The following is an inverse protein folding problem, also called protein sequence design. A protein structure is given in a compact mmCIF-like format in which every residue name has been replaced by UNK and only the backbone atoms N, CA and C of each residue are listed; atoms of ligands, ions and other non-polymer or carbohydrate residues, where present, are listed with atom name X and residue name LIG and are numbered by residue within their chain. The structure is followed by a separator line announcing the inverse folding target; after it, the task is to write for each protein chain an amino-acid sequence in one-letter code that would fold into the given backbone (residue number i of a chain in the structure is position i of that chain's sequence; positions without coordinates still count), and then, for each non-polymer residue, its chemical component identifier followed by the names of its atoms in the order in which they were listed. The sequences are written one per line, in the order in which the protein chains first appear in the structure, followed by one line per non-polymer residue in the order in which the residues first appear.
data_IF_840777191394
#
_entry.id   IF_840777191394
#
_cell.length_a   1.000
_cell.length_b   1.000
_cell.length_c   1.000
_cell.angle_alpha   90.00
_cell.angle_beta   90.00
_cell.angle_gamma   90.00
#
_symmetry.space_group_name_H-M   'P 1'
#
loop_
_entity.id
_entity.type
_entity.pdbx_description
1 polymer ?
#
# COMPACT_ATOMS: atom_id res chain seq x y z
N UNK A 1 -59.86 -18.35 -30.28
CA UNK A 1 -58.69 -19.27 -29.69
C UNK A 1 -57.68 -17.57 -29.27
N UNK A 2 -58.07 -17.39 -28.04
CA UNK A 2 -56.98 -16.32 -26.98
C UNK A 2 -58.21 -15.27 -27.45
N UNK A 3 -58.60 -14.65 -26.13
CA UNK A 3 -58.47 -14.03 -24.64
C UNK A 3 -56.76 -13.89 -24.24
N UNK A 4 -56.85 -12.97 -23.29
CA UNK A 4 -57.50 -12.16 -22.55
C UNK A 4 -56.69 -10.47 -22.14
N UNK A 5 -57.83 -9.79 -22.46
CA UNK A 5 -58.12 -8.97 -21.24
C UNK A 5 -57.78 -8.00 -20.40
N UNK A 6 -57.31 -6.76 -20.03
CA UNK A 6 -56.86 -5.95 -19.25
C UNK A 6 -57.41 -5.33 -18.16
N UNK A 7 -56.99 -6.03 -16.64
CA UNK A 7 -57.30 -5.54 -15.54
C UNK A 7 -56.06 -5.10 -14.73
N UNK A 8 -55.92 -4.56 -13.64
CA UNK A 8 -56.46 -3.43 -12.95
C UNK A 8 -55.26 -2.96 -11.88
N UNK A 9 -55.52 -1.52 -11.23
CA UNK A 9 -55.05 -1.20 -10.31
C UNK A 9 -53.90 -2.24 -9.55
N UNK A 10 -52.80 -0.95 -9.12
CA UNK A 10 -52.43 -1.57 -7.91
C UNK A 10 -51.05 -0.08 -7.62
N UNK A 11 -51.77 0.56 -6.59
CA UNK A 11 -51.39 1.34 -6.01
C UNK A 11 -50.06 1.14 -5.11
N UNK A 12 -48.52 1.80 -5.51
CA UNK A 12 -47.60 1.67 -4.85
C UNK A 12 -47.94 2.81 -3.77
N UNK A 13 -48.33 2.32 -2.55
CA UNK A 13 -48.02 2.74 -1.30
C UNK A 13 -46.88 3.64 -0.86
N UNK A 14 -46.56 5.21 -0.77
CA UNK A 14 -45.77 6.29 -0.71
C UNK A 14 -45.47 5.51 0.92
N UNK A 15 -44.92 5.32 1.68
CA UNK A 15 -44.67 5.19 3.00
C UNK A 15 -43.34 6.28 3.22
N UNK A 16 -43.74 7.66 4.00
CA UNK A 16 -42.84 8.93 4.59
C UNK A 16 -42.99 7.91 5.74
N UNK A 17 -41.15 8.27 6.04
CA UNK A 17 -40.65 7.95 7.42
C UNK A 17 -40.21 9.36 7.72
N UNK A 18 -41.18 10.37 8.59
CA UNK A 18 -40.47 11.86 8.92
C UNK A 18 -39.50 11.66 9.30
N UNK A 19 -38.10 12.59 9.24
CA UNK A 19 -37.17 13.20 9.99
C UNK A 19 -37.55 13.74 11.13
N UNK A 20 -37.02 14.35 12.33
CA UNK A 20 -37.11 15.46 13.09
C UNK A 20 -35.40 15.01 14.25
N UNK A 21 -35.09 16.25 14.50
CA UNK A 21 -33.28 16.46 15.21
C UNK A 21 -33.47 16.10 16.45
N UNK A 22 -31.95 15.31 16.53
CA UNK A 22 -31.96 15.39 17.98
C UNK A 22 -30.52 14.95 18.39
N UNK A 23 -29.68 16.21 18.35
CA UNK A 23 -28.42 16.40 19.71
C UNK A 23 -27.34 15.48 19.05
N UNK A 24 -26.23 16.50 19.63
CA UNK A 24 -24.68 16.75 19.23
C UNK A 24 -24.45 15.46 20.56
N UNK A 25 -23.02 14.94 19.66
CA UNK A 25 -22.07 14.29 20.61
C UNK A 25 -22.17 13.74 22.04
N UNK A 26 -21.44 12.55 22.35
CA UNK A 26 -19.99 12.22 22.57
C UNK A 26 -19.19 11.74 22.16
N UNK A 27 -17.56 12.21 21.58
CA UNK A 27 -16.68 11.79 20.99
C UNK A 27 -16.59 10.36 21.63
N UNK A 28 -16.50 9.60 20.83
CA UNK A 28 -16.21 7.49 21.16
C UNK A 28 -14.48 8.01 20.49
N UNK A 29 -13.36 8.21 21.38
CA UNK A 29 -12.51 8.07 21.44
C UNK A 29 -11.92 6.84 20.23
N UNK A 30 -11.10 7.28 19.40
CA UNK A 30 -10.34 5.99 18.87
C UNK A 30 -9.68 5.56 19.58
N UNK A 31 -10.05 4.16 19.99
CA UNK A 31 -8.66 3.39 20.63
C UNK A 31 -7.20 3.35 19.74
N UNK A 32 -6.29 4.29 20.10
CA UNK A 32 -4.85 4.14 19.50
C UNK A 32 -5.29 2.57 19.68
N UNK A 33 -4.16 1.86 18.65
CA UNK A 33 -4.30 0.86 18.70
C UNK A 33 -3.11 0.78 19.28
N UNK A 34 -3.12 -0.66 20.25
CA UNK A 34 -2.18 -1.03 21.42
C UNK A 34 -0.90 -1.29 20.76
N UNK A 35 0.52 -0.45 20.65
CA UNK A 35 1.79 -1.30 20.19
C UNK A 35 1.84 -3.08 20.18
N UNK A 36 1.46 -3.99 19.70
CA UNK A 36 1.09 -5.70 19.45
C UNK A 36 3.07 -5.38 19.93
N UNK A 37 3.06 -5.83 20.98
CA UNK A 37 4.50 -6.94 21.35
C UNK A 37 4.77 -7.18 20.64
N UNK A 38 5.81 -6.97 19.58
CA UNK A 38 6.18 -7.49 18.77
C UNK A 38 6.94 -8.62 19.01
N UNK A 39 6.05 -9.85 18.40
CA UNK A 39 6.73 -11.16 18.89
C UNK A 39 7.81 -11.08 17.39
N UNK A 40 8.73 -11.71 17.55
CA UNK A 40 10.00 -11.40 17.13
C UNK A 40 9.89 -12.04 15.64
N UNK A 41 8.99 -12.23 15.33
CA UNK A 41 8.66 -13.17 13.74
C UNK A 41 7.80 -12.42 12.73
N UNK A 42 8.14 -11.24 12.63
CA UNK A 42 7.45 -9.82 12.00
C UNK A 42 8.23 -9.90 10.63
N UNK A 43 8.36 -9.89 9.02
CA UNK A 43 9.01 -10.31 8.23
C UNK A 43 8.49 -8.38 7.60
N UNK A 44 10.02 -8.03 6.98
CA UNK A 44 9.44 -6.68 6.33
C UNK A 44 10.24 -7.35 4.70
N UNK A 45 9.29 -6.41 3.68
CA UNK A 45 10.21 -6.66 2.31
C UNK A 45 9.91 -5.72 1.71
N UNK A 46 11.38 -5.59 0.97
CA UNK A 46 11.81 -4.34 0.13
C UNK A 46 10.47 -4.63 -1.47
N UNK A 47 9.97 -3.97 -1.80
CA UNK A 47 9.03 -4.03 -2.50
C UNK A 47 9.07 -2.56 -3.73
N UNK A 48 8.99 -3.03 -4.91
CA UNK A 48 8.95 -1.97 -6.01
C UNK A 48 8.87 -2.16 -7.26
N UNK A 49 8.87 -1.53 -8.44
CA UNK A 49 8.19 -1.54 -9.71
C UNK A 49 9.24 -2.80 -10.70
N UNK A 50 10.24 -3.50 -10.44
CA UNK A 50 11.18 -4.67 -10.27
C UNK A 50 10.37 -5.93 -9.96
N UNK A 51 10.47 -7.38 -11.01
CA UNK A 51 10.14 -8.37 -10.55
C UNK A 51 10.95 -9.30 -9.74
N UNK A 52 12.30 -8.70 -9.31
CA UNK A 52 12.82 -9.08 -8.44
C UNK A 52 11.85 -8.99 -6.31
N UNK A 53 11.54 -7.81 -6.50
CA UNK A 53 10.76 -7.92 -5.37
C UNK A 53 9.67 -8.78 -5.08
N UNK A 54 8.99 -9.50 -6.67
CA UNK A 54 8.00 -10.83 -6.18
C UNK A 54 8.36 -11.55 -6.14
N UNK A 55 9.83 -11.72 -6.01
CA UNK A 55 10.84 -12.93 -6.20
C UNK A 55 11.12 -13.31 -4.34
N UNK A 56 11.46 -12.04 -3.86
CA UNK A 56 11.95 -12.07 -2.55
C UNK A 56 10.36 -12.06 -1.72
N UNK A 57 9.39 -11.72 -2.06
CA UNK A 57 8.02 -11.97 -1.10
C UNK A 57 7.61 -13.44 -1.38
N UNK A 58 8.04 -14.09 -2.46
CA UNK A 58 7.55 -15.46 -2.38
C UNK A 58 8.41 -16.48 -1.73
N UNK A 59 10.05 -15.73 -1.82
CA UNK A 59 10.52 -16.60 -1.03
C UNK A 59 10.57 -16.43 0.17
N UNK A 60 9.88 -15.15 0.83
CA UNK A 60 10.13 -14.77 2.35
C UNK A 60 8.98 -15.69 2.67
N UNK A 61 7.46 -15.41 1.86
CA UNK A 61 6.14 -16.12 2.29
C UNK A 61 6.81 -17.91 2.73
N UNK A 62 7.14 -18.34 1.88
CA UNK A 62 8.12 -20.25 1.59
C UNK A 62 8.98 -20.25 2.81
N UNK A 63 9.57 -19.64 3.33
CA UNK A 63 10.99 -19.88 3.91
C UNK A 63 10.87 -18.86 5.62
N UNK A 64 10.52 -17.83 5.43
CA UNK A 64 10.21 -17.22 6.57
C UNK A 64 9.53 -16.76 7.52
N UNK A 65 8.17 -16.46 6.24
CA UNK A 65 6.90 -15.79 7.00
C UNK A 65 6.21 -17.38 8.35
N UNK A 66 5.83 -17.10 8.85
CA UNK A 66 5.29 -18.01 9.87
C UNK A 66 3.50 -18.06 9.81
N UNK A 67 2.65 -18.63 10.17
CA UNK A 67 1.39 -18.45 10.35
C UNK A 67 0.88 -16.98 11.21
N UNK A 68 1.53 -17.05 12.36
CA UNK A 68 1.72 -16.21 13.14
C UNK A 68 2.38 -14.66 12.59
N UNK A 69 3.30 -15.08 12.19
CA UNK A 69 4.10 -13.92 11.57
C UNK A 69 3.08 -12.45 10.55
N UNK A 70 3.39 -11.07 11.12
CA UNK A 70 2.73 -10.28 10.05
C UNK A 70 4.38 -9.72 9.06
N UNK A 71 3.92 -9.75 7.85
CA UNK A 71 4.35 -9.40 7.01
C UNK A 71 4.06 -7.90 6.14
N UNK A 72 5.36 -7.21 6.39
CA UNK A 72 4.78 -5.45 5.94
C UNK A 72 5.83 -5.39 4.67
N UNK A 73 4.67 -4.89 4.12
CA UNK A 73 5.84 -4.61 2.58
C UNK A 73 5.98 -2.90 2.75
N UNK A 74 7.29 -2.99 2.44
CA UNK A 74 8.46 -1.15 2.16
C UNK A 74 7.88 -1.31 0.93
N UNK A 75 7.78 0.05 0.04
CA UNK A 75 7.46 0.67 -0.91
C UNK A 75 8.11 2.01 -0.65
N UNK A 76 10.09 2.39 -1.10
CA UNK A 76 9.92 3.34 -1.59
C UNK A 76 9.87 4.41 -2.83
N UNK A 77 9.07 5.14 -2.73
CA UNK A 77 8.86 5.71 -3.97
C UNK A 77 9.41 7.14 -4.05
N UNK A 78 9.25 7.73 -5.58
CA UNK A 78 10.31 8.93 -5.44
C UNK A 78 9.46 10.36 -5.19
N UNK A 79 10.28 11.27 -5.01
CA UNK A 79 9.67 12.50 -4.84
C UNK A 79 9.22 13.26 -5.79
N UNK A 80 8.00 14.20 -6.70
CA UNK A 80 8.02 14.60 -7.65
C UNK A 80 7.94 15.79 -7.26
N UNK A 81 9.09 16.35 -8.28
CA UNK A 81 9.78 17.53 -8.44
C UNK A 81 9.25 18.02 -9.92
N UNK A 82 9.45 17.12 -11.04
CA UNK A 82 8.93 17.45 -12.17
C UNK A 82 8.26 16.48 -12.90
N UNK A 83 7.20 16.84 -13.92
CA UNK A 83 6.30 16.40 -14.60
C UNK A 83 6.09 16.37 -15.83
N UNK A 84 6.26 15.03 -16.52
CA UNK A 84 6.85 14.57 -18.05
C UNK A 84 5.32 15.62 -18.61
N UNK A 85 4.97 15.91 -19.66
CA UNK A 85 4.34 16.72 -20.73
C UNK A 85 4.75 16.60 -21.96
N UNK A 86 3.37 16.56 -22.80
CA UNK A 86 4.19 16.51 -24.55
C UNK A 86 5.02 17.34 -24.68
N UNK A 87 5.16 18.68 -24.29
CA UNK A 87 5.95 19.87 -24.78
C UNK A 87 7.48 19.39 -24.18
N UNK A 88 7.78 18.14 -23.08
CA UNK A 88 8.82 18.36 -22.22
C UNK A 88 8.48 18.29 -20.80
N UNK A 89 10.04 18.18 -20.17
CA UNK A 89 9.70 18.16 -18.05
C UNK A 89 9.87 19.33 -17.96
N UNK A 90 9.10 19.94 -17.32
CA UNK A 90 8.16 20.93 -16.38
C UNK A 90 8.38 20.85 -14.90
N UNK A 91 9.38 21.37 -14.01
CA UNK A 91 9.18 21.48 -12.36
C UNK A 91 7.72 21.86 -12.42
N UNK A 92 7.00 21.11 -11.25
CA UNK A 92 5.48 21.17 -10.72
C UNK A 92 4.78 22.47 -10.70
N UNK A 93 5.89 23.80 -9.77
CA UNK A 93 5.60 25.33 -9.66
C UNK A 93 5.27 25.75 -10.94
N UNK A 94 5.12 25.26 -12.13
CA UNK A 94 5.53 25.90 -13.53
C UNK A 94 3.56 25.04 -14.78
N UNK A 95 3.74 24.12 -13.59
CA UNK A 95 2.30 24.21 -14.09
C UNK A 95 1.24 24.36 -13.52
N UNK A 96 -0.07 23.90 -14.12
CA UNK A 96 -1.38 24.10 -13.39
C UNK A 96 -2.04 23.24 -12.23
N UNK A 97 -2.64 23.51 -11.70
CA UNK A 97 -3.01 22.32 -10.46
C UNK A 97 -3.67 21.35 -10.58
N UNK A 98 -4.53 21.91 -11.70
CA UNK A 98 -5.53 20.29 -12.37
C UNK A 98 -4.29 19.60 -12.82
N UNK A 99 -3.37 19.72 -14.04
CA UNK A 99 -2.37 19.18 -14.56
C UNK A 99 -1.49 18.59 -13.54
N UNK A 100 -0.82 18.88 -12.31
CA UNK A 100 -0.20 18.47 -11.19
C UNK A 100 -0.75 17.55 -10.18
N UNK A 101 -2.22 18.08 -10.38
CA UNK A 101 -2.88 16.95 -9.26
C UNK A 101 -3.43 15.57 -10.22
N UNK A 102 -3.86 15.57 -11.51
CA UNK A 102 -3.41 14.81 -12.28
C UNK A 102 -2.76 13.67 -12.67
N UNK A 103 -1.60 13.92 -12.82
CA UNK A 103 -0.19 13.23 -12.50
C UNK A 103 -0.16 12.83 -11.07
N UNK A 104 -0.13 13.41 -10.07
CA UNK A 104 -0.08 13.07 -8.71
C UNK A 104 -0.95 11.72 -8.97
N UNK A 105 -2.34 11.62 -9.37
CA UNK A 105 -3.15 10.87 -9.07
C UNK A 105 -2.98 9.71 -9.82
N UNK A 106 -2.44 9.77 -11.41
CA UNK A 106 -2.14 8.43 -11.90
C UNK A 106 -0.51 8.19 -11.19
N UNK A 107 -0.01 8.50 -10.66
CA UNK A 107 1.04 7.82 -10.01
C UNK A 107 0.74 7.04 -8.87
N UNK A 108 -0.32 7.81 -7.59
CA UNK A 108 -1.27 7.11 -6.78
C UNK A 108 -1.49 6.08 -7.50
N UNK A 109 -2.32 5.84 -8.56
CA UNK A 109 -3.14 4.75 -8.86
C UNK A 109 -1.94 3.44 -9.71
N UNK A 110 -1.01 4.09 -10.14
CA UNK A 110 0.06 3.30 -10.59
C UNK A 110 0.91 2.67 -9.50
N UNK A 111 0.87 2.85 -8.81
CA UNK A 111 1.42 2.78 -7.04
C UNK A 111 1.07 1.88 -6.82
N UNK A 112 -0.67 1.60 -6.65
CA UNK A 112 -1.52 0.61 -5.99
C UNK A 112 -1.81 -0.37 -6.49
N UNK A 113 -1.92 -0.46 -7.81
CA UNK A 113 -2.15 -1.40 -8.65
C UNK A 113 -1.15 -2.49 -9.13
N UNK A 114 0.55 -1.94 -8.40
CA UNK A 114 1.68 -2.13 -8.38
C UNK A 114 1.39 -3.45 -7.05
N UNK A 115 1.44 -2.43 -5.99
CA UNK A 115 1.35 -3.09 -4.45
C UNK A 115 0.21 -4.03 -4.44
N UNK A 116 -1.03 -3.84 -5.38
CA UNK A 116 -2.03 -5.13 -5.22
C UNK A 116 -1.34 -6.24 -5.44
N UNK A 117 -0.46 -6.73 -6.70
CA UNK A 117 0.05 -7.69 -6.81
C UNK A 117 0.66 -8.52 -5.55
N UNK A 118 1.39 -7.78 -5.11
CA UNK A 118 1.83 -8.21 -3.73
C UNK A 118 0.90 -8.58 -2.68
N UNK A 119 -0.22 -7.66 -1.93
CA UNK A 119 -0.93 -7.88 -1.34
C UNK A 119 -1.82 -9.17 -1.80
N UNK A 120 -2.15 -9.41 -3.25
CA UNK A 120 -2.87 -10.76 -3.34
C UNK A 120 -2.13 -11.82 -3.31
N UNK A 121 -0.91 -11.99 -3.56
CA UNK A 121 0.27 -13.17 -2.99
C UNK A 121 -0.46 -13.57 -1.33
N UNK A 122 0.10 -12.45 -0.46
CA UNK A 122 0.25 -12.36 0.51
C UNK A 122 -1.32 -13.29 1.40
N UNK A 123 -2.44 -12.04 0.62
CA UNK A 123 -3.81 -13.02 1.10
C UNK A 123 -3.86 -14.32 1.04
N UNK A 124 -3.42 -15.18 -0.75
CA UNK A 124 -3.52 -16.14 -0.99
C UNK A 124 -2.88 -17.14 -0.58
N UNK A 125 -1.53 -16.47 0.47
CA UNK A 125 -0.81 -16.88 1.74
C UNK A 125 -1.31 -17.15 2.92
N UNK A 126 -2.29 -16.97 3.02
CA UNK A 126 -2.60 -16.43 4.43
C UNK A 126 -2.57 -15.95 5.82
N UNK A 127 -1.34 -14.79 4.79
CA UNK A 127 -0.89 -14.45 5.89
C UNK A 127 -1.16 -12.85 6.31
N UNK A 128 -0.56 -11.81 7.46
CA UNK A 128 -1.61 -10.87 7.74
C UNK A 128 -0.12 -9.40 7.19
N UNK A 129 -0.68 -8.59 6.46
CA UNK A 129 -0.09 -8.35 5.89
C UNK A 129 -0.30 -6.64 6.18
N UNK A 130 0.63 -5.69 5.95
CA UNK A 130 0.35 -3.93 5.64
C UNK A 130 1.59 -3.66 5.34
N UNK A 131 1.39 -2.12 4.49
CA UNK A 131 2.07 -1.66 3.50
C UNK A 131 2.73 -0.21 4.36
N UNK A 132 4.04 0.20 4.37
CA UNK A 132 4.96 1.16 4.41
C UNK A 132 5.34 1.75 3.00
N UNK A 133 4.57 2.86 2.84
CA UNK A 133 5.14 4.02 1.85
C UNK A 133 5.50 5.15 2.47
N UNK A 134 6.87 5.09 1.81
CA UNK A 134 7.92 5.95 2.06
C UNK A 134 8.09 7.04 0.52
N UNK A 135 8.15 8.44 0.79
CA UNK A 135 8.28 9.12 -0.15
C UNK A 135 10.00 9.41 -0.04
N UNK A 136 10.66 9.31 -0.77
CA UNK A 136 11.89 9.73 -1.36
C UNK A 136 12.79 9.33 -2.02
N UNK A 137 13.86 9.65 -3.03
CA UNK A 137 14.44 9.60 -3.90
C UNK A 137 16.06 8.46 -3.90
N UNK A 138 15.96 8.41 -2.60
CA UNK A 138 17.28 7.79 -2.02
C UNK A 138 16.54 6.29 -1.02
N UNK A 139 15.98 5.31 -1.68
CA UNK A 139 15.85 4.31 -1.77
C UNK A 139 16.73 3.14 -0.82
N UNK A 140 17.52 3.04 -0.47
CA UNK A 140 18.57 2.64 0.34
C UNK A 140 18.46 2.63 1.47
N UNK A 141 18.98 4.54 1.41
CA UNK A 141 18.79 5.20 3.21
C UNK A 141 17.56 5.53 3.68
N UNK A 142 16.67 5.52 2.82
CA UNK A 142 15.03 5.45 3.86
C UNK A 142 15.11 4.16 3.79
N UNK A 143 15.09 2.74 3.74
CA UNK A 143 15.03 1.49 4.37
C UNK A 143 16.33 1.64 5.57
N UNK A 144 17.41 1.72 5.00
CA UNK A 144 18.43 1.78 6.47
C UNK A 144 17.76 2.80 7.79
N UNK A 145 17.37 3.89 7.23
CA UNK A 145 17.17 4.79 8.42
C UNK A 145 15.37 4.59 9.47
N UNK A 146 15.14 3.42 8.78
CA UNK A 146 13.48 2.89 9.09
C UNK A 146 13.86 1.59 9.98
N UNK A 147 15.03 0.79 10.20
CA UNK A 147 15.30 0.01 10.77
C UNK A 147 15.40 0.30 12.00
N UNK A 148 15.96 1.27 12.89
CA UNK A 148 15.91 1.37 14.48
C UNK A 148 14.80 2.05 14.43
N UNK A 149 14.00 3.07 13.90
CA UNK A 149 13.07 3.51 14.17
C UNK A 149 11.91 2.45 14.26
N UNK A 150 11.73 1.23 13.56
CA UNK A 150 10.70 -0.19 13.89
C UNK A 150 11.43 -1.20 14.45
N UNK A 151 12.14 -1.39 14.89
CA UNK A 151 13.77 -2.55 15.55
C UNK A 151 13.32 -3.32 14.61
N UNK A 152 13.41 -3.48 13.39
CA UNK A 152 13.45 -4.10 12.32
C UNK A 152 14.90 -5.47 12.04
N UNK A 153 14.24 -6.62 12.47
CA UNK A 153 15.16 -7.43 12.61
C UNK A 153 15.27 -8.61 11.43
N UNK A 154 14.21 -8.41 10.40
CA UNK A 154 14.27 -9.70 9.92
C UNK A 154 14.04 -8.59 8.31
N UNK A 155 14.60 -8.64 7.50
CA UNK A 155 14.66 -7.34 5.90
C UNK A 155 14.35 -8.65 5.26
N UNK A 156 13.93 -8.78 3.91
CA UNK A 156 14.42 -9.02 2.65
C UNK A 156 14.40 -8.20 1.41
N UNK A 157 15.11 -8.37 0.39
CA UNK A 157 15.55 -7.55 -0.14
C UNK A 157 15.71 -8.04 -1.69
N UNK A 158 14.69 -8.30 -2.46
CA UNK A 158 15.10 -8.29 -4.17
C UNK A 158 16.53 -7.60 -4.75
N UNK A 159 17.18 -9.16 -5.22
CA UNK A 159 18.34 -7.97 -6.07
C UNK A 159 18.79 -9.10 -7.66
N UNK A 160 18.83 -7.98 -8.44
CA UNK A 160 18.90 -8.45 -10.10
C UNK A 160 20.47 -8.65 -9.99
N UNK A 161 21.03 -9.10 -11.09
CA UNK A 161 22.17 -9.52 -11.11
C UNK A 161 23.06 -8.30 -11.61
N UNK A 162 22.30 -6.98 -12.45
CA UNK A 162 22.87 -5.63 -12.45
C UNK A 162 23.28 -5.48 -10.90
N UNK A 163 22.77 -5.37 -9.98
CA UNK A 163 22.82 -4.75 -8.81
C UNK A 163 23.98 -5.53 -7.96
N UNK A 164 24.31 -6.75 -8.01
CA UNK A 164 25.25 -7.48 -7.45
C UNK A 164 27.04 -6.78 -7.69
N UNK A 165 26.85 -6.28 -8.08
CA UNK A 165 27.84 -5.27 -9.07
C UNK A 165 29.05 -4.22 -7.97
N UNK A 166 27.80 -4.19 -6.31
CA UNK A 166 27.93 -2.78 -5.71
C UNK A 166 27.81 -3.12 -4.47
N UNK A 167 27.55 -4.35 -3.82
CA UNK A 167 26.93 -4.79 -2.76
C UNK A 167 28.22 -4.89 -1.64
N UNK A 168 28.84 -4.57 -1.21
CA UNK A 168 30.05 -4.70 -0.69
C UNK A 168 29.10 -4.28 0.97
N UNK A 169 28.39 -5.47 1.59
CA UNK A 169 27.93 -5.25 2.67
C UNK A 169 28.91 -5.99 3.56
N UNK A 170 29.99 -5.10 4.21
CA UNK A 170 30.67 -5.05 5.38
C UNK A 170 29.72 -4.31 6.62
N UNK A 171 29.31 -6.21 6.79
CA UNK A 171 28.18 -5.82 7.80
C UNK A 171 28.84 -5.93 9.16
N UNK A 172 29.41 -5.28 10.13
CA UNK A 172 30.12 -5.08 11.56
C UNK A 172 28.63 -5.57 12.41
N UNK A 173 28.45 -6.48 12.69
CA UNK A 173 27.82 -7.01 13.98
C UNK A 173 28.74 -7.18 15.45
N UNK A 174 28.66 -5.73 15.85
CA UNK A 174 28.77 -5.73 17.21
C UNK A 174 27.85 -6.50 17.94
N UNK A 175 27.97 -7.43 19.07
CA UNK A 175 27.83 -7.59 20.37
C UNK A 175 28.79 -7.73 21.04
#
# INVERSE_FOLDING_TARGET
MSTSEITSAGVCEIQEVEEEPGAAEPRQAVPASPGKAVDGDDVYVAVGKSSSGMDALSWALKYVAKPSSFVYLIHVFPEIHHIPTPLGTFPKHQLGEEQVESYMNQERTKRQEMLQKYLNLCHSSKVEVDTLLIESDQTAKAIVDLIPVLNITRLIVGTTKSNLRGFSFKIRWKF
#
